data_IF_034259490386
#
_entry.id   IF_034259490386
#
_cell.length_a   1.000
_cell.length_b   1.000
_cell.length_c   1.000
_cell.angle_alpha   90.00
_cell.angle_beta   90.00
_cell.angle_gamma   90.00
#
_symmetry.space_group_name_H-M   'P 1'
#
loop_
_entity.id
_entity.type
_entity.pdbx_description
1 polymer ?
#
# COMPACT_ATOMS: atom_id res chain seq x y z
N UNK A 1 -7.76 -16.21 -19.92
CA UNK A 1 -8.35 -14.73 -19.81
C UNK A 1 -8.34 -14.39 -18.37
N UNK A 2 -8.27 -14.78 -17.48
CA UNK A 2 -8.65 -14.17 -16.24
C UNK A 2 -7.32 -14.32 -15.32
N UNK A 3 -6.53 -14.68 -15.54
CA UNK A 3 -5.38 -15.05 -14.95
C UNK A 3 -4.27 -13.81 -14.84
N UNK A 4 -4.30 -13.44 -16.38
CA UNK A 4 -3.68 -11.86 -16.98
C UNK A 4 -4.43 -10.88 -16.44
N UNK A 5 -5.50 -10.92 -16.04
CA UNK A 5 -5.96 -9.44 -15.11
C UNK A 5 -5.64 -9.74 -13.62
N UNK A 6 -5.63 -10.71 -13.40
CA UNK A 6 -5.30 -11.26 -11.89
C UNK A 6 -3.42 -10.70 -11.95
N UNK A 7 -2.38 -10.64 -12.57
CA UNK A 7 -1.65 -10.37 -12.26
C UNK A 7 -1.68 -9.25 -12.60
N UNK A 8 -2.35 -8.17 -13.42
CA UNK A 8 -2.09 -6.74 -13.68
C UNK A 8 -2.66 -6.08 -12.56
N UNK A 9 -3.81 -6.42 -11.68
CA UNK A 9 -3.80 -5.78 -10.07
C UNK A 9 -3.02 -6.26 -9.43
N UNK A 10 -2.31 -7.50 -9.54
CA UNK A 10 -1.63 -7.51 -8.33
C UNK A 10 -0.22 -6.56 -8.80
N UNK A 11 -0.12 -6.34 -10.10
CA UNK A 11 1.30 -5.69 -10.55
C UNK A 11 1.31 -4.15 -9.94
N UNK A 12 -0.63 -3.52 -10.42
CA UNK A 12 -1.35 -2.12 -9.84
C UNK A 12 -1.04 -2.01 -8.47
N UNK A 13 -1.13 -3.38 -7.23
CA UNK A 13 -0.88 -3.43 -5.88
C UNK A 13 -0.01 -3.03 -5.89
N UNK A 14 1.18 -3.70 -6.63
CA UNK A 14 2.88 -3.96 -6.00
C UNK A 14 3.08 -2.34 -5.98
N UNK A 15 2.66 -1.64 -7.15
CA UNK A 15 3.44 -0.24 -7.92
C UNK A 15 2.98 0.80 -6.24
N UNK A 16 1.56 0.26 -5.94
CA UNK A 16 0.65 1.17 -4.95
C UNK A 16 1.57 1.58 -3.96
N UNK A 17 1.87 0.41 -3.76
CA UNK A 17 2.77 -0.14 -2.05
C UNK A 17 3.69 0.48 -2.21
N UNK A 18 4.82 0.54 -3.35
CA UNK A 18 5.92 0.44 -3.81
C UNK A 18 5.97 1.91 -3.68
N UNK A 19 5.07 3.19 -4.42
CA UNK A 19 5.06 4.54 -4.36
C UNK A 19 4.72 5.30 -3.16
N UNK A 20 4.57 4.41 -1.90
CA UNK A 20 4.08 5.54 -0.52
C UNK A 20 5.44 5.60 0.23
N UNK A 21 6.75 4.39 -0.10
CA UNK A 21 8.34 5.18 0.49
C UNK A 21 8.76 5.73 -0.53
N UNK A 22 8.39 5.32 -1.46
CA UNK A 22 9.11 6.48 -2.46
C UNK A 22 8.99 7.74 -2.79
N UNK A 23 7.57 7.88 -2.45
CA UNK A 23 7.17 9.35 -2.23
C UNK A 23 7.66 9.74 -1.20
N UNK A 24 7.68 9.54 0.18
CA UNK A 24 8.05 9.74 0.86
C UNK A 24 9.66 10.18 0.95
N UNK A 25 10.56 9.22 0.70
CA UNK A 25 12.34 9.27 0.74
C UNK A 25 11.90 10.49 -0.78
N UNK A 26 11.81 10.26 -1.48
CA UNK A 26 11.45 11.67 -2.88
C UNK A 26 11.38 13.29 -1.66
N UNK A 27 10.08 13.14 -1.19
CA UNK A 27 9.96 14.45 0.04
C UNK A 27 11.20 14.75 1.16
N UNK A 28 11.40 13.64 1.51
CA UNK A 28 13.02 14.33 2.15
C UNK A 28 14.19 14.52 1.12
N UNK A 29 14.10 14.20 0.24
CA UNK A 29 15.65 14.66 -0.58
C UNK A 29 15.16 16.06 -1.17
N UNK A 30 14.13 16.44 -1.15
CA UNK A 30 13.59 17.52 -1.90
C UNK A 30 13.79 18.93 -0.29
N UNK A 31 13.57 18.18 0.49
CA UNK A 31 13.47 19.15 1.69
C UNK A 31 15.31 19.25 1.57
N UNK A 32 16.08 18.37 2.28
CA UNK A 32 17.38 18.40 1.98
C UNK A 32 17.69 19.66 0.72
N UNK A 33 17.44 19.40 -0.50
CA UNK A 33 18.20 19.89 -1.31
C UNK A 33 17.74 21.69 -1.42
N UNK A 34 16.58 21.52 -0.60
CA UNK A 34 16.03 23.28 -0.45
C UNK A 34 16.47 23.75 0.57
N UNK A 35 17.01 23.07 1.85
CA UNK A 35 17.69 23.73 3.07
C UNK A 35 19.34 23.69 2.24
N UNK A 36 20.14 23.31 1.63
CA UNK A 36 21.26 22.83 1.46
C UNK A 36 21.40 22.94 -0.34
N UNK A 37 21.26 24.49 -0.40
CA UNK A 37 21.06 24.82 -1.91
C UNK A 37 22.20 25.02 -2.27
N UNK A 38 23.25 23.70 -2.19
CA UNK A 38 24.90 23.60 -3.01
C UNK A 38 24.71 22.22 -3.74
N UNK A 39 26.44 21.70 -4.19
CA UNK A 39 26.40 20.99 -5.02
C UNK A 39 26.29 19.95 -3.89
N UNK A 40 26.57 19.67 -2.86
CA UNK A 40 26.82 18.64 -2.07
C UNK A 40 25.00 18.22 -1.11
N UNK A 41 24.31 19.41 -1.32
CA UNK A 41 23.27 18.95 -1.16
C UNK A 41 21.87 18.10 -2.30
N UNK A 42 22.60 18.08 -3.13
CA UNK A 42 21.93 17.69 -4.24
C UNK A 42 22.16 16.14 -4.24
N UNK A 43 23.84 16.35 -4.36
CA UNK A 43 24.47 14.59 -4.00
C UNK A 43 23.36 14.19 -3.05
N UNK A 44 23.24 14.20 -1.77
CA UNK A 44 22.69 13.97 -0.85
C UNK A 44 21.21 13.85 -0.70
N UNK A 45 20.51 14.86 -1.27
CA UNK A 45 18.70 14.33 -1.70
C UNK A 45 19.01 13.10 -2.78
N UNK A 46 19.73 12.79 -3.60
CA UNK A 46 19.99 11.94 -4.55
C UNK A 46 20.23 10.49 -3.89
N UNK A 47 21.03 10.54 -3.26
CA UNK A 47 21.57 9.51 -1.97
C UNK A 47 20.08 8.66 -1.21
N UNK A 48 19.45 10.21 -0.96
CA UNK A 48 18.09 9.41 0.04
C UNK A 48 16.95 9.08 -1.04
N UNK A 49 16.62 10.13 -1.64
CA UNK A 49 15.81 9.22 -2.81
C UNK A 49 15.87 8.02 -3.47
N UNK A 50 17.25 7.72 -3.75
CA UNK A 50 17.63 6.27 -4.18
C UNK A 50 17.36 5.14 -3.36
N UNK A 51 17.43 5.61 -1.71
CA UNK A 51 17.18 4.84 -0.28
C UNK A 51 15.98 4.70 -0.43
N UNK A 52 15.21 5.82 -0.34
CA UNK A 52 13.60 5.71 -0.41
C UNK A 52 13.09 4.78 -1.51
N UNK A 53 13.78 4.68 -2.60
CA UNK A 53 12.87 3.66 -3.73
C UNK A 53 13.61 2.70 -3.71
N UNK A 54 14.72 2.37 -3.49
CA UNK A 54 14.89 0.94 -2.98
C UNK A 54 14.35 0.12 -2.07
N UNK A 55 14.03 1.01 -0.74
CA UNK A 55 13.07 0.95 0.62
C UNK A 55 11.72 0.74 0.37
N UNK A 56 10.89 1.30 -0.92
CA UNK A 56 10.14 1.16 -1.21
C UNK A 56 9.95 -0.20 -2.32
N UNK A 57 10.48 -0.57 -2.82
CA UNK A 57 10.56 -1.68 -3.78
C UNK A 57 10.71 -2.52 -2.95
N UNK A 58 11.66 -2.94 -2.44
CA UNK A 58 11.95 -4.05 -0.99
C UNK A 58 10.65 -4.54 -0.09
N UNK A 59 10.05 -3.51 0.03
CA UNK A 59 8.55 -3.53 0.87
C UNK A 59 7.83 -4.25 0.03
N UNK A 60 7.52 -3.47 -1.43
CA UNK A 60 6.20 -3.82 -1.93
C UNK A 60 6.33 -5.24 -2.70
N UNK A 61 7.85 -5.33 -2.80
CA UNK A 61 8.28 -7.02 -3.64
C UNK A 61 7.94 -7.53 -2.46
N UNK A 62 8.46 -7.57 -0.67
CA UNK A 62 8.10 -8.53 0.43
C UNK A 62 6.82 -8.65 0.55
N UNK A 63 5.67 -7.73 0.44
CA UNK A 63 4.36 -8.20 0.61
C UNK A 63 3.83 -8.76 -0.72
N UNK A 64 4.35 -8.41 -1.98
CA UNK A 64 3.86 -8.93 -2.95
C UNK A 64 3.83 -10.70 -2.65
N UNK A 65 5.32 -10.92 -2.14
CA UNK A 65 5.96 -12.47 -2.23
C UNK A 65 5.04 -13.21 -0.25
N UNK A 66 4.57 -12.56 0.03
CA UNK A 66 3.78 -12.99 1.34
C UNK A 66 2.34 -13.47 1.63
N UNK A 67 1.89 -12.11 1.00
CA UNK A 67 0.18 -12.07 1.26
C UNK A 67 -0.32 -11.82 -0.46
N UNK A 68 -0.07 -11.38 -1.90
CA UNK A 68 -0.02 -10.99 -2.61
C UNK A 68 -0.80 -9.67 -2.86
N UNK A 69 -0.88 -8.38 -3.27
CA UNK A 69 -0.62 -7.04 -3.34
C UNK A 69 -2.33 -7.15 -3.35
N UNK A 70 -2.88 -7.59 -3.93
CA UNK A 70 -4.66 -7.29 -4.07
C UNK A 70 -4.98 -7.75 -2.61
N UNK A 71 -4.53 -8.31 -2.19
CA UNK A 71 -4.83 -9.21 -1.08
C UNK A 71 -4.80 -7.79 0.75
N UNK A 72 -3.85 -7.49 0.62
CA UNK A 72 -2.97 -6.24 1.30
C UNK A 72 -4.34 -5.42 0.97
N UNK A 73 -4.28 -4.61 -0.51
CA UNK A 73 -5.13 -3.52 -0.58
C UNK A 73 -6.34 -3.57 -0.44
N UNK A 74 -7.16 -5.12 -0.51
CA UNK A 74 -8.45 -5.20 0.04
C UNK A 74 -8.61 -5.39 1.13
N UNK A 75 -7.67 -5.75 2.10
CA UNK A 75 -7.74 -5.46 3.90
C UNK A 75 -7.78 -3.90 4.11
N UNK A 76 -6.80 -3.33 3.36
CA UNK A 76 -7.09 -1.85 3.83
C UNK A 76 -8.10 -1.20 3.22
N UNK A 77 -8.54 -1.35 2.05
CA UNK A 77 -9.80 -0.76 2.06
C UNK A 77 -11.65 -1.56 2.34
N UNK A 78 -11.39 -2.77 2.72
CA UNK A 78 -12.34 -3.17 3.28
C UNK A 78 -12.52 -2.56 5.18
N UNK A 79 -14.05 -2.43 4.41
CA UNK A 79 -13.98 -1.91 6.59
C UNK A 79 -14.44 -2.85 6.85
N UNK A 80 -13.57 -3.22 7.82
CA UNK A 80 -13.69 -4.70 8.63
C UNK A 80 -14.87 -4.38 9.79
N UNK A 81 -15.55 -3.72 10.16
CA UNK A 81 -16.34 -3.44 11.02
C UNK A 81 -17.70 -3.75 10.19
N UNK A 82 -18.11 -3.78 8.89
CA UNK A 82 -19.32 -4.42 8.24
C UNK A 82 -19.34 -5.28 7.94
N UNK A 83 -18.08 -6.70 7.98
CA UNK A 83 -18.06 -7.74 7.81
C UNK A 83 -19.01 -8.62 9.13
N UNK A 84 -19.34 -8.39 9.67
CA UNK A 84 -20.20 -8.97 10.55
C UNK A 84 -21.10 -9.89 10.24
N UNK A 85 -21.40 -10.79 9.94
CA UNK A 85 -22.64 -11.75 9.24
C UNK A 85 -23.72 -11.03 11.00
N UNK A 86 -24.61 -9.82 10.66
CA UNK A 86 -25.46 -10.17 11.54
C UNK A 86 -26.25 -11.25 11.88
N UNK A 87 -25.55 -11.64 13.15
CA UNK A 87 -26.63 -13.09 14.34
C UNK A 87 -27.44 -11.95 14.43
N UNK A 88 -28.47 -11.98 14.15
CA UNK A 88 -30.04 -11.75 14.58
C UNK A 88 -30.73 -12.60 14.05
N UNK A 89 -30.46 -13.72 15.10
CA UNK A 89 -31.02 -14.51 15.15
C UNK A 89 -33.03 -14.26 14.99
N UNK A 90 -33.70 -14.51 14.73
CA UNK A 90 -34.36 -15.89 14.82
C UNK A 90 -35.02 -15.82 16.00
N UNK A 91 -36.63 -14.80 16.17
CA UNK A 91 -37.06 -14.77 17.39
C UNK A 91 -38.15 -14.28 17.29
N UNK A 92 -38.98 -14.13 15.95
CA UNK A 92 -40.13 -13.27 16.22
C UNK A 92 -41.33 -13.25 15.45
N UNK A 93 -41.26 -15.01 15.35
CA UNK A 93 -42.34 -15.33 14.53
C UNK A 93 -43.64 -16.59 15.37
N UNK A 94 -43.18 -16.83 16.41
CA UNK A 94 -44.03 -17.35 17.19
C UNK A 94 -44.89 -17.14 18.44
N UNK A 95 -45.02 -15.69 18.36
CA UNK A 95 -45.84 -15.68 19.68
C UNK A 95 -47.36 -14.19 19.12
N UNK A 96 -48.08 -14.48 17.70
CA UNK A 96 -49.35 -14.14 17.30
C UNK A 96 -49.81 -15.23 16.87
N UNK A 97 -50.49 -16.55 17.35
CA UNK A 97 -51.52 -17.48 17.12
C UNK A 97 -52.07 -17.85 18.78
#
# INVERSE_FOLDING_TARGET
>A
MFKIFEKITELIGWLQIAISPTLLGFGIGCIVYYNFQNSIGFIIGIVISIIGLVCGIVLATTKFKTTGTVHFLSRIMATPELDKPDETETETESAEK
#
